data_IF_706521409015
#
_entry.id   IF_706521409015
#
_cell.length_a   1.000
_cell.length_b   1.000
_cell.length_c   1.000
_cell.angle_alpha   90.00
_cell.angle_beta   90.00
_cell.angle_gamma   90.00
#
_symmetry.space_group_name_H-M   'P 1'
#
loop_
_entity.id
_entity.type
_entity.pdbx_description
1 polymer ?
#
# COMPACT_ATOMS: atom_id res chain seq x y z
N UNK A 1 -11.93 10.88 1.07
CA UNK A 1 -11.90 9.55 2.01
C UNK A 1 -11.05 9.40 2.71
N UNK A 2 -11.21 8.52 3.92
CA UNK A 2 -10.25 8.43 5.19
C UNK A 2 -9.20 7.78 4.13
N UNK A 3 -7.96 8.24 4.29
CA UNK A 3 -6.83 7.65 4.25
C UNK A 3 -6.41 6.31 5.24
N UNK A 4 -6.78 6.64 6.10
CA UNK A 4 -6.21 5.78 7.59
C UNK A 4 -7.21 4.51 7.78
N UNK A 5 -8.50 4.91 7.27
CA UNK A 5 -9.49 3.64 7.14
C UNK A 5 -10.24 3.63 5.72
N UNK A 6 -9.59 3.26 4.95
CA UNK A 6 -10.69 3.65 3.62
C UNK A 6 -11.19 2.28 3.04
N UNK A 7 -12.19 2.35 2.05
CA UNK A 7 -12.98 1.36 1.52
C UNK A 7 -11.43 0.83 0.87
N UNK A 8 -11.78 -0.33 0.60
CA UNK A 8 -10.59 -1.55 -0.38
C UNK A 8 -11.56 -2.05 -1.43
N UNK A 9 -11.86 -1.98 -2.60
CA UNK A 9 -12.56 -2.50 -3.58
C UNK A 9 -11.83 -3.84 -3.86
N UNK A 10 -12.09 -4.51 -4.92
CA UNK A 10 -11.55 -5.46 -5.83
C UNK A 10 -12.11 -5.28 -7.32
N UNK A 11 -11.47 -4.96 -8.62
CA UNK A 11 -11.69 -4.15 -9.97
C UNK A 11 -10.86 -5.51 -10.36
N UNK A 12 -10.98 -6.41 -11.67
CA UNK A 12 -10.29 -6.85 -12.27
C UNK A 12 -9.21 -8.33 -11.61
N UNK A 13 -9.58 -8.35 -10.65
CA UNK A 13 -8.45 -8.98 -9.87
C UNK A 13 -7.23 -8.30 -9.08
N UNK A 14 -7.69 -6.76 -8.98
CA UNK A 14 -6.65 -5.94 -8.67
C UNK A 14 -7.40 -5.44 -6.98
N UNK A 15 -6.99 -5.77 -5.55
CA UNK A 15 -7.29 -4.82 -4.68
C UNK A 15 -7.05 -3.52 -4.42
N UNK A 16 -7.93 -2.53 -4.61
CA UNK A 16 -7.20 -1.11 -5.05
C UNK A 16 -8.22 -0.30 -3.37
N UNK A 17 -7.66 0.79 -3.47
CA UNK A 17 -8.25 2.19 -2.50
C UNK A 17 -9.35 2.81 -3.56
N UNK A 18 -10.74 2.58 -2.57
CA UNK A 18 -12.11 3.23 -3.55
C UNK A 18 -11.58 4.71 -3.46
N UNK A 19 -11.86 5.65 -5.28
CA UNK A 19 -11.50 7.24 -4.75
C UNK A 19 -12.86 7.50 -4.97
N UNK A 20 -13.43 8.71 -4.29
CA UNK A 20 -14.64 9.06 -3.62
C UNK A 20 -15.21 9.78 -5.53
N UNK A 21 -14.32 9.97 -6.67
CA UNK A 21 -14.56 9.98 -7.81
C UNK A 21 -15.10 9.33 -8.72
N UNK A 22 -14.89 8.24 -8.51
CA UNK A 22 -14.25 6.95 -9.47
C UNK A 22 -16.00 5.56 -9.27
N UNK A 23 -17.51 6.09 -9.05
CA UNK A 23 -18.31 4.64 -9.11
C UNK A 23 -17.95 3.62 -9.41
N UNK A 24 -17.58 3.65 -10.92
CA UNK A 24 -17.63 2.91 -11.85
C UNK A 24 -16.03 2.71 -12.19
N UNK A 25 -15.34 2.40 -11.59
CA UNK A 25 -13.71 2.14 -12.39
C UNK A 25 -13.60 0.75 -13.11
N UNK A 26 -13.74 0.99 -14.50
CA UNK A 26 -12.74 0.14 -15.05
C UNK A 26 -11.46 -0.05 -15.57
N UNK A 27 -10.49 -1.09 -14.81
CA UNK A 27 -9.48 -0.80 -15.17
C UNK A 27 -8.96 -1.53 -16.92
N UNK A 28 -8.25 -0.78 -17.62
CA UNK A 28 -7.49 -0.91 -18.75
C UNK A 28 -6.16 -1.46 -18.55
N UNK A 29 -6.49 -2.99 -18.23
CA UNK A 29 -5.31 -3.65 -17.55
C UNK A 29 -4.52 -4.06 -18.37
N UNK A 30 -4.58 -3.93 -19.64
CA UNK A 30 -2.97 -3.78 -20.60
C UNK A 30 -2.64 -2.48 -20.44
N UNK A 31 -3.18 -1.53 -20.51
CA UNK A 31 -2.80 -0.15 -20.42
C UNK A 31 -1.85 -0.17 -19.03
N UNK A 32 -2.21 -0.60 -18.20
CA UNK A 32 -2.00 -0.64 -16.33
C UNK A 32 -0.59 -1.68 -16.24
N UNK A 33 -0.82 -2.97 -16.68
CA UNK A 33 0.22 -3.93 -17.11
C UNK A 33 1.37 -3.13 -17.48
N UNK A 34 1.32 -2.50 -19.13
CA UNK A 34 2.56 -1.69 -20.03
C UNK A 34 3.34 -0.72 -18.80
N UNK A 35 2.28 0.14 -17.96
CA UNK A 35 2.73 1.17 -17.47
C UNK A 35 3.92 0.40 -15.73
N UNK A 36 2.59 -0.57 -15.00
CA UNK A 36 3.37 -1.17 -13.85
C UNK A 36 3.60 -2.59 -14.08
N UNK A 37 3.73 -3.02 -14.93
CA UNK A 37 4.87 -4.06 -15.03
C UNK A 37 3.11 -5.45 -15.07
N UNK A 38 2.99 -5.48 -13.85
CA UNK A 38 2.36 -6.53 -13.18
C UNK A 38 1.00 -5.49 -12.47
N UNK A 39 -0.16 -6.23 -11.92
CA UNK A 39 -0.82 -6.29 -10.88
C UNK A 39 -0.52 -6.10 -9.61
N UNK A 40 0.56 -6.32 -9.25
CA UNK A 40 1.50 -5.81 -8.15
C UNK A 40 1.87 -5.12 -7.28
N UNK A 41 2.51 -4.66 -9.14
CA UNK A 41 3.05 -2.94 -9.02
C UNK A 41 1.77 -2.32 -9.03
N UNK A 42 0.96 -2.34 -9.87
CA UNK A 42 -0.41 -1.65 -9.62
C UNK A 42 -0.85 -1.14 -8.55
N UNK A 43 -1.81 -2.50 -7.73
CA UNK A 43 -1.45 -1.91 -6.90
C UNK A 43 -0.80 -1.60 -5.68
N UNK A 44 0.22 -1.49 -5.50
CA UNK A 44 1.45 -0.92 -4.83
C UNK A 44 1.39 0.39 -5.03
N UNK A 45 1.14 0.99 -6.30
CA UNK A 45 1.07 2.23 -7.05
C UNK A 45 -0.22 2.72 -6.27
N UNK A 46 -1.42 2.40 -6.55
CA UNK A 46 -2.94 2.78 -6.12
C UNK A 46 -2.92 2.66 -4.58
N UNK A 47 -2.42 2.22 -3.66
CA UNK A 47 -2.56 1.86 -2.37
C UNK A 47 -1.35 3.15 -1.97
N UNK A 48 -0.50 3.81 -2.69
CA UNK A 48 0.79 5.03 -2.20
C UNK A 48 -0.11 5.63 -1.30
N UNK A 49 0.53 5.65 -0.34
CA UNK A 49 -0.05 6.80 1.00
C UNK A 49 0.83 7.33 1.59
N UNK A 50 1.31 8.49 1.40
CA UNK A 50 2.04 9.29 2.42
C UNK A 50 1.45 9.75 3.55
N UNK A 51 2.37 9.48 4.65
CA UNK A 51 1.63 10.26 5.92
C UNK A 51 1.48 11.43 6.14
N UNK A 52 2.13 12.68 5.27
CA UNK A 52 2.30 14.18 5.27
C UNK A 52 0.93 14.33 4.24
N UNK A 53 0.27 13.64 3.51
CA UNK A 53 -0.77 13.66 2.52
C UNK A 53 -2.03 13.52 4.08
N UNK A 54 -2.02 12.92 5.28
CA UNK A 54 -3.11 12.52 5.90
C UNK A 54 -2.88 13.61 6.93
N UNK A 55 -1.78 14.30 7.26
CA UNK A 55 -1.85 15.60 7.91
C UNK A 55 -0.62 16.17 7.66
N UNK A 56 -0.36 17.78 7.63
CA UNK A 56 0.45 18.45 7.35
C UNK A 56 1.83 18.53 8.88
N UNK A 57 1.02 18.15 10.09
CA UNK A 57 1.81 18.17 10.92
C UNK A 57 2.81 16.95 11.20
N UNK A 58 2.58 15.67 10.14
CA UNK A 58 3.89 15.22 10.18
C UNK A 58 5.04 15.58 8.89
N UNK A 59 4.86 16.29 8.44
CA UNK A 59 5.90 17.32 7.74
C UNK A 59 7.28 17.71 8.42
N UNK A 60 6.51 18.43 9.51
CA UNK A 60 7.70 19.10 10.57
C UNK A 60 7.60 18.25 11.88
N UNK A 61 7.35 16.68 11.66
CA UNK A 61 6.98 15.66 12.76
C UNK A 61 6.96 14.34 12.50
N UNK A 62 8.18 14.02 11.56
CA UNK A 62 8.30 13.12 10.93
C UNK A 62 8.32 11.60 11.49
N UNK A 63 9.17 11.32 12.46
CA UNK A 63 9.03 10.50 13.38
C UNK A 63 7.63 9.93 14.50
N UNK A 64 6.47 11.19 14.82
CA UNK A 64 5.41 10.91 15.20
C UNK A 64 4.63 10.43 13.50
N UNK A 65 4.48 10.89 12.50
CA UNK A 65 4.12 10.14 11.08
C UNK A 65 4.88 8.87 11.07
N UNK A 66 5.75 8.63 11.34
CA UNK A 66 6.27 7.01 11.39
C UNK A 66 5.31 6.29 12.59
N UNK A 67 5.36 7.02 13.71
CA UNK A 67 4.74 5.92 15.17
C UNK A 67 3.05 6.27 14.34
N UNK A 68 2.80 6.84 13.80
CA UNK A 68 1.10 6.62 13.58
C UNK A 68 1.19 5.88 12.12
N UNK A 69 2.01 5.89 11.44
CA UNK A 69 1.81 5.16 9.99
C UNK A 69 2.08 3.62 10.67
N UNK A 70 2.82 3.31 11.37
CA UNK A 70 2.99 1.84 12.08
C UNK A 70 1.09 1.46 12.67
N UNK A 71 0.16 2.13 13.36
CA UNK A 71 -0.84 1.93 13.82
C UNK A 71 -1.57 1.60 12.79
N UNK A 72 -1.40 2.60 11.34
CA UNK A 72 -2.59 2.61 10.17
C UNK A 72 -1.98 1.26 9.62
N UNK A 73 -0.75 0.88 9.56
CA UNK A 73 -0.07 -0.45 9.01
C UNK A 73 -1.23 -1.54 10.00
N UNK A 74 -1.16 -1.78 10.81
CA UNK A 74 -2.15 -2.87 11.32
C UNK A 74 -3.56 -2.51 11.19
N UNK A 75 -3.84 -1.30 11.14
CA UNK A 75 -5.45 -0.90 11.24
C UNK A 75 -5.75 -1.25 9.38
N UNK A 76 -5.26 -1.54 8.91
CA UNK A 76 -5.10 -1.95 7.32
C UNK A 76 -4.94 -3.33 7.20
N UNK A 77 -4.32 -3.80 7.73
CA UNK A 77 -3.73 -5.77 7.96
C UNK A 77 -5.20 -6.18 8.82
N UNK A 78 -6.01 -5.61 9.31
CA UNK A 78 -7.31 -5.74 10.15
C UNK A 78 -8.37 -5.68 8.97
N UNK A 79 -8.01 -5.11 8.20
CA UNK A 79 -9.45 -4.34 7.45
C UNK A 79 -9.09 -5.47 5.91
N UNK A 80 -8.03 -5.36 5.75
CA UNK A 80 -8.04 -6.26 4.63
C UNK A 80 -8.40 -7.96 4.65
N UNK A 81 -7.91 -8.41 5.94
CA UNK A 81 -8.11 -9.67 6.60
C UNK A 81 -9.92 -9.59 6.68
N UNK A 82 -10.75 -8.71 7.32
CA UNK A 82 -12.07 -8.73 7.21
C UNK A 82 -12.86 -8.53 6.09
N UNK A 83 -11.95 -7.61 5.05
CA UNK A 83 -12.77 -7.49 3.37
C UNK A 83 -12.37 -8.94 2.59
N UNK A 84 -11.29 -8.95 2.77
CA UNK A 84 -10.61 -10.28 1.61
C UNK A 84 -10.12 -11.75 2.21
N UNK A 85 -10.86 -11.93 3.34
CA UNK A 85 -10.28 -13.48 4.22
C UNK A 85 -9.66 -14.72 3.24
N UNK A 86 -9.33 -14.78 2.30
CA UNK A 86 -9.81 -15.60 1.29
C UNK A 86 -8.00 -15.06 -0.12
N UNK A 87 -7.61 -13.58 0.76
CA UNK A 87 -6.73 -13.00 -0.19
C UNK A 87 -5.22 -13.03 0.89
N UNK A 88 -3.87 -13.02 0.72
CA UNK A 88 -3.54 -12.75 1.37
C UNK A 88 -2.78 -11.42 0.66
N UNK A 89 -1.89 -10.44 1.74
CA UNK A 89 -1.62 -9.23 1.40
C UNK A 89 0.28 -9.15 1.98
N UNK A 90 0.83 -8.34 1.40
CA UNK A 90 1.46 -7.46 1.64
C UNK A 90 1.30 -6.15 2.05
N UNK A 91 1.88 -5.84 3.07
CA UNK A 91 1.68 -4.52 3.62
C UNK A 91 3.13 -3.71 3.66
N UNK A 92 3.47 -3.03 2.92
CA UNK A 92 4.78 -1.85 3.29
C UNK A 92 4.73 -0.84 3.39
N UNK A 93 5.51 -0.60 4.80
CA UNK A 93 5.92 1.26 5.41
C UNK A 93 7.35 1.33 4.91
N UNK A 94 7.16 2.21 4.16
CA UNK A 94 8.53 2.57 4.39
C UNK A 94 8.97 4.41 4.88
N UNK A 95 10.10 4.50 5.28
CA UNK A 95 10.47 5.81 5.86
C UNK A 95 12.26 6.16 5.46
N UNK A 96 11.63 6.91 4.09
CA UNK A 96 12.82 7.95 3.95
C UNK A 96 12.58 9.59 3.36
N UNK A 97 13.71 10.22 3.41
CA UNK A 97 13.97 11.62 3.80
C UNK A 97 12.71 12.52 4.51
N UNK A 98 12.02 12.12 5.66
CA UNK A 98 11.55 12.10 6.74
C UNK A 98 9.86 12.26 6.39
N UNK A 99 9.49 11.36 5.75
CA UNK A 99 7.84 10.16 5.04
C UNK A 99 7.91 8.92 5.50
N UNK A 100 7.05 9.08 5.81
CA UNK A 100 6.21 7.81 6.00
C UNK A 100 5.72 7.09 4.92
N UNK A 101 5.70 6.00 4.25
CA UNK A 101 5.08 5.95 3.18
C UNK A 101 4.09 4.12 3.56
N UNK A 102 3.03 4.49 3.09
CA UNK A 102 1.89 3.23 3.16
C UNK A 102 1.82 2.60 1.74
N UNK A 103 2.34 1.62 1.82
CA UNK A 103 1.46 0.35 0.45
C UNK A 103 1.21 -0.83 0.51
N UNK A 104 0.45 -1.13 -0.33
CA UNK A 104 -0.46 -2.70 -0.12
C UNK A 104 -0.33 -3.74 -1.46
N UNK A 105 0.35 -4.58 -1.62
CA UNK A 105 -0.79 -5.60 -2.56
C UNK A 105 -1.26 -6.65 -2.31
N UNK A 106 -1.99 -7.16 -3.15
CA UNK A 106 -1.89 -8.70 -3.05
C UNK A 106 -0.39 -9.68 -3.41
N UNK A 107 -0.82 -11.14 -2.75
CA UNK A 107 0.58 -11.70 -2.78
C UNK A 107 -0.43 -12.99 -4.20
N UNK A 108 0.60 -13.20 -4.95
CA UNK A 108 -0.09 -13.75 -6.08
C UNK A 108 1.35 -14.96 -6.11
N UNK A 109 1.13 -16.19 -6.58
CA UNK A 109 2.24 -16.81 -6.82
C UNK A 109 2.97 -17.13 -8.06
N UNK A 110 2.40 -15.96 -9.12
CA UNK A 110 2.90 -15.96 -10.42
C UNK A 110 3.50 -14.55 -10.66
N UNK A 111 3.34 -13.51 -9.44
CA UNK A 111 4.19 -12.45 -9.63
C UNK A 111 4.68 -11.96 -8.44
N UNK A 112 6.32 -11.15 -9.14
CA UNK A 112 7.09 -10.90 -7.67
C UNK A 112 6.10 -10.12 -6.41
N UNK A 113 6.74 -10.19 -5.93
CA UNK A 113 6.36 -8.97 -4.33
C UNK A 113 6.68 -7.57 -4.73
N UNK A 114 6.48 -6.66 -4.29
CA UNK A 114 7.00 -5.16 -4.33
C UNK A 114 8.22 -5.05 -4.35
N UNK A 115 8.73 -5.76 -3.18
CA UNK A 115 10.09 -5.80 -2.23
C UNK A 115 10.56 -7.37 -2.61
N UNK A 116 12.01 -7.04 -2.33
CA UNK A 116 12.49 -8.44 -2.50
C UNK A 116 12.65 -8.75 -0.98
N UNK A 117 11.99 -9.19 0.14
CA UNK A 117 11.31 -10.07 0.88
C UNK A 117 13.29 -10.72 1.23
N UNK A 118 13.50 -11.16 0.60
CA UNK A 118 14.78 -12.17 0.96
C UNK A 118 16.16 -10.46 1.13
N UNK A 119 16.29 -9.91 0.76
CA UNK A 119 16.83 -8.65 0.06
C UNK A 119 16.66 -7.50 1.02
N UNK A 120 16.02 -7.28 2.14
CA UNK A 120 15.38 -6.22 2.37
C UNK A 120 16.40 -5.44 3.26
N UNK A 121 17.78 -5.82 3.40
CA UNK A 121 18.67 -5.17 4.15
C UNK A 121 19.94 -4.43 2.67
N UNK A 122 19.04 -4.37 1.82
CA UNK A 122 19.63 -4.12 0.73
C UNK A 122 19.37 -2.52 0.52
N UNK A 123 18.49 -1.98 0.76
CA UNK A 123 17.85 -0.82 1.39
C UNK A 123 18.84 0.09 2.61
N UNK A 124 19.51 0.76 1.92
CA UNK A 124 20.22 1.48 2.28
C UNK A 124 19.87 2.90 2.91
N UNK A 125 19.06 3.39 2.37
CA UNK A 125 18.82 4.80 2.74
C UNK A 125 17.47 4.83 3.05
N UNK A 126 16.50 3.95 3.18
CA UNK A 126 15.39 4.19 3.52
C UNK A 126 15.05 2.87 4.58
N UNK A 127 14.49 3.08 5.66
CA UNK A 127 13.45 1.95 6.65
C UNK A 127 12.51 1.47 6.49
N UNK A 128 12.39 0.20 6.30
CA UNK A 128 11.63 -0.97 5.75
C UNK A 128 10.27 -2.01 6.45
N UNK A 129 9.47 -1.30 7.14
CA UNK A 129 8.88 -3.04 7.26
C UNK A 129 7.77 -3.65 6.73
N UNK A 130 7.40 -4.24 6.62
CA UNK A 130 6.69 -5.61 5.97
C UNK A 130 6.00 -6.20 6.79
N UNK A 131 4.56 -6.28 6.42
CA UNK A 131 4.03 -7.03 7.58
C UNK A 131 3.05 -7.94 6.09
N UNK A 132 2.61 -9.25 6.69
CA UNK A 132 2.04 -10.14 5.27
C UNK A 132 0.73 -10.69 6.29
N UNK A 133 -0.34 -9.85 5.93
CA UNK A 133 -1.93 -10.83 6.24
C UNK A 133 -2.31 -11.25 5.70
#
# INVERSE_FOLDING_TARGET
MSKIWPTFIEIDGCVIIQKDSEPERKLNLDFILSQFGDRTGFEAAESHVHMRDVSTFFEDNPIEGLRFAKKVVSMWAAKLKLDFPNYRFLIILTFHEDDSIIRFHKLRNNEPTWVNLEELENYKDEGILVEIV
#
